data_IF_298042251958
#
_entry.id   IF_298042251958
#
_cell.length_a   1.000
_cell.length_b   1.000
_cell.length_c   1.000
_cell.angle_alpha   90.00
_cell.angle_beta   90.00
_cell.angle_gamma   90.00
#
_symmetry.space_group_name_H-M   'P 1'
#
loop_
_entity.id
_entity.type
_entity.pdbx_description
1 polymer ?
#
# COMPACT_ATOMS: atom_id res chain seq x y z
N UNK A 1 -11.60 -4.15 -10.77
CA UNK A 1 -11.72 -3.51 -9.40
C UNK A 1 -12.23 -3.62 -8.44
N UNK A 2 -12.31 -4.60 -7.43
CA UNK A 2 -12.67 -5.20 -6.29
C UNK A 2 -13.94 -3.71 -5.98
N UNK A 3 -14.84 -3.44 -6.09
CA UNK A 3 -15.64 -2.64 -5.17
C UNK A 3 -15.98 -2.84 -3.36
N UNK A 4 -14.69 -1.80 -3.25
CA UNK A 4 -14.30 -2.10 -1.62
C UNK A 4 -15.12 -0.57 -0.94
N UNK A 5 -15.56 -0.90 0.07
CA UNK A 5 -16.59 -0.16 1.19
C UNK A 5 -16.50 -0.20 2.80
N UNK A 6 -16.82 0.90 3.34
CA UNK A 6 -16.29 0.87 4.43
C UNK A 6 -17.89 0.43 5.36
N UNK A 7 -17.88 -0.68 5.52
CA UNK A 7 -19.20 -0.74 6.46
C UNK A 7 -18.93 -1.11 7.90
N UNK A 8 -19.71 -0.85 8.82
CA UNK A 8 -20.39 -0.19 9.81
C UNK A 8 -21.91 -0.99 10.45
N UNK A 9 -21.76 -1.65 11.87
CA UNK A 9 -22.92 -1.64 12.05
C UNK A 9 -23.74 -0.29 12.44
N UNK A 10 -25.58 -0.50 11.50
CA UNK A 10 -26.42 0.93 12.11
C UNK A 10 -26.88 0.54 13.06
N UNK A 11 -26.60 -0.76 14.08
CA UNK A 11 -27.12 -0.92 15.56
C UNK A 11 -26.53 -0.57 16.43
N UNK A 12 -26.43 -0.16 17.42
CA UNK A 12 -25.36 0.00 18.39
C UNK A 12 -25.34 -1.16 19.14
N UNK A 13 -23.78 -1.96 19.31
CA UNK A 13 -23.60 -3.25 19.50
C UNK A 13 -23.83 -4.21 18.74
N UNK A 14 -24.74 -4.20 17.42
CA UNK A 14 -25.02 -5.22 16.55
C UNK A 14 -24.05 -5.62 15.96
N UNK A 15 -23.81 -7.28 16.16
CA UNK A 15 -22.82 -8.13 15.61
C UNK A 15 -23.15 -8.42 14.43
N UNK A 16 -22.02 -7.88 13.59
CA UNK A 16 -22.48 -8.70 11.90
C UNK A 16 -21.04 -9.26 11.60
N UNK A 17 -21.25 -10.19 10.72
CA UNK A 17 -20.23 -11.74 10.39
C UNK A 17 -20.03 -11.20 9.15
N UNK A 18 -18.89 -11.19 8.81
CA UNK A 18 -18.19 -11.01 7.17
C UNK A 18 -17.94 -12.21 7.18
N UNK A 19 -18.05 -12.50 5.62
CA UNK A 19 -18.19 -13.99 5.62
C UNK A 19 -16.72 -13.58 4.89
N UNK A 20 -16.40 -13.11 4.24
CA UNK A 20 -15.17 -13.01 3.42
C UNK A 20 -13.70 -13.24 4.07
N UNK A 21 -13.99 -12.94 5.46
CA UNK A 21 -12.79 -12.71 6.96
C UNK A 21 -12.93 -13.92 7.71
N UNK A 22 -14.71 -14.47 7.54
CA UNK A 22 -14.98 -15.10 8.54
C UNK A 22 -14.87 -14.61 9.86
N UNK A 23 -15.27 -13.53 10.26
CA UNK A 23 -15.24 -12.25 11.77
C UNK A 23 -16.25 -11.52 11.79
N UNK A 24 -16.77 -10.99 12.76
CA UNK A 24 -17.47 -10.13 13.16
C UNK A 24 -17.05 -8.85 12.93
N UNK A 25 -17.41 -8.04 12.54
CA UNK A 25 -17.10 -6.52 12.36
C UNK A 25 -16.93 -6.09 13.33
N UNK A 26 -15.79 -5.40 13.69
CA UNK A 26 -15.46 -4.42 15.30
C UNK A 26 -16.74 -2.96 14.80
N UNK A 27 -17.28 -2.54 16.17
CA UNK A 27 -18.22 -1.64 16.06
C UNK A 27 -18.02 -0.88 15.14
N UNK A 28 -17.00 0.06 14.90
CA UNK A 28 -16.57 1.24 14.01
C UNK A 28 -16.63 0.74 13.04
N UNK A 29 -16.77 -0.59 12.30
CA UNK A 29 -17.03 -0.57 11.19
C UNK A 29 -15.40 -1.04 10.12
N UNK A 30 -15.36 -1.71 9.53
CA UNK A 30 -14.18 -2.12 8.84
C UNK A 30 -14.64 -2.51 6.72
N UNK A 31 -13.37 -2.20 6.11
CA UNK A 31 -13.24 -1.98 5.05
C UNK A 31 -13.59 -3.06 4.38
N UNK A 32 -14.61 -3.70 3.87
CA UNK A 32 -14.87 -4.80 3.44
C UNK A 32 -14.69 -5.20 1.89
N UNK A 33 -14.86 -6.08 1.22
CA UNK A 33 -14.72 -6.04 -0.58
C UNK A 33 -16.61 -6.40 -0.42
N UNK A 34 -17.38 -5.58 -1.38
CA UNK A 34 -18.65 -5.40 -1.47
C UNK A 34 -18.82 -6.61 -2.22
N UNK A 35 -19.53 -7.01 -2.02
CA UNK A 35 -20.50 -8.40 -2.09
C UNK A 35 -22.66 -8.05 -2.38
N UNK A 36 -22.76 -9.20 -3.24
CA UNK A 36 -24.14 -9.45 -3.15
C UNK A 36 -24.57 -9.69 -1.73
N UNK A 37 -23.68 -10.47 -0.99
CA UNK A 37 -24.05 -10.54 0.81
C UNK A 37 -24.39 -9.05 1.27
N UNK A 38 -23.23 -8.48 1.40
CA UNK A 38 -23.42 -6.96 1.57
C UNK A 38 -24.60 -6.27 1.55
N UNK A 39 -24.57 -6.20 -0.29
CA UNK A 39 -25.84 -5.34 -0.65
C UNK A 39 -27.32 -5.99 0.03
N UNK A 40 -27.80 -7.33 0.07
CA UNK A 40 -28.92 -7.89 0.35
C UNK A 40 -29.07 -7.54 2.26
N UNK A 41 -28.04 -7.30 2.17
CA UNK A 41 -27.66 -6.66 4.28
C UNK A 41 -28.16 -5.61 3.99
N UNK A 42 -27.60 -4.64 3.36
CA UNK A 42 -27.83 -3.46 3.05
C UNK A 42 -29.82 -3.37 2.63
N UNK A 43 -30.17 -3.56 1.55
CA UNK A 43 -31.61 -3.82 1.25
C UNK A 43 -32.41 -4.14 2.63
N UNK A 44 -32.41 -5.34 3.40
CA UNK A 44 -32.90 -5.99 4.28
C UNK A 44 -33.63 -5.34 5.77
N UNK A 45 -32.92 -4.24 6.15
CA UNK A 45 -33.35 -3.90 6.92
C UNK A 45 -32.59 -2.62 7.64
N UNK A 46 -31.48 -2.03 7.06
CA UNK A 46 -30.60 -1.33 6.97
C UNK A 46 -29.41 -1.92 8.27
N UNK A 47 -29.55 -3.16 8.95
CA UNK A 47 -28.81 -3.43 10.42
C UNK A 47 -27.19 -3.20 9.81
N UNK A 48 -26.30 -2.38 8.70
CA UNK A 48 -25.33 -1.99 8.13
C UNK A 48 -25.39 -0.48 7.75
N UNK A 49 -24.34 0.53 7.91
CA UNK A 49 -24.43 1.50 7.69
C UNK A 49 -22.83 1.08 6.65
N UNK A 50 -23.46 2.32 5.18
CA UNK A 50 -21.74 1.42 3.96
C UNK A 50 -21.78 3.21 3.82
N UNK A 51 -20.68 3.92 4.03
CA UNK A 51 -19.91 4.66 3.37
C UNK A 51 -18.89 3.97 2.37
N UNK A 52 -18.37 5.11 1.37
CA UNK A 52 -17.63 5.29 0.43
C UNK A 52 -16.28 5.26 1.47
N UNK A 53 -15.54 4.34 0.72
CA UNK A 53 -13.81 4.50 1.52
C UNK A 53 -13.62 6.07 0.93
N UNK A 54 -12.98 6.54 2.41
CA UNK A 54 -12.66 8.12 2.15
C UNK A 54 -11.43 7.65 1.15
N UNK A 55 -11.76 8.71 0.00
CA UNK A 55 -10.51 8.41 -0.71
C UNK A 55 -9.26 8.95 0.11
N UNK A 56 -8.27 8.22 0.27
CA UNK A 56 -7.38 8.67 0.82
C UNK A 56 -6.95 10.25 0.75
N UNK A 57 -7.00 11.07 1.70
CA UNK A 57 -6.36 12.39 1.55
C UNK A 57 -5.20 12.14 0.71
N UNK A 58 -4.84 13.33 -0.33
CA UNK A 58 -3.59 13.19 -0.89
C UNK A 58 -2.79 13.48 0.20
N UNK A 59 -1.76 12.52 0.04
CA UNK A 59 -0.19 12.60 0.96
C UNK A 59 -0.56 14.58 0.72
N UNK A 60 -0.08 14.87 1.93
CA UNK A 60 -0.16 16.63 2.03
C UNK A 60 1.43 16.45 1.61
N UNK A 61 1.35 18.09 0.32
CA UNK A 61 2.81 18.32 -0.24
C UNK A 61 3.74 18.15 0.00
N UNK A 62 4.47 17.40 -0.47
CA UNK A 62 5.89 16.99 -0.15
C UNK A 62 6.57 18.64 -0.04
N UNK A 63 7.34 18.93 0.92
CA UNK A 63 7.94 20.01 1.17
C UNK A 63 8.51 20.27 -0.34
N UNK A 64 8.54 21.32 -0.93
CA UNK A 64 9.40 21.26 -1.99
C UNK A 64 10.95 20.96 -1.56
N UNK A 65 11.62 19.69 -2.57
CA UNK A 65 12.90 19.06 -2.33
C UNK A 65 13.60 20.42 -2.23
N UNK A 66 14.36 20.63 -0.95
CA UNK A 66 15.37 21.54 -0.60
C UNK A 66 16.67 21.31 -1.93
N UNK A 67 16.70 22.11 -2.77
CA UNK A 67 17.63 22.39 -4.01
C UNK A 67 19.57 22.05 -3.19
N UNK A 68 19.22 20.44 -3.74
CA UNK A 68 20.94 19.84 -3.21
C UNK A 68 21.68 20.58 -4.33
N UNK A 69 22.58 21.25 -4.56
CA UNK A 69 23.17 21.84 -5.71
C UNK A 69 23.19 20.43 -6.48
N UNK A 70 23.63 20.41 -7.94
CA UNK A 70 23.76 19.92 -8.74
C UNK A 70 25.25 19.46 -8.57
N UNK A 71 25.99 17.90 -8.47
CA UNK A 71 27.08 17.51 -8.01
C UNK A 71 27.17 17.50 -9.78
N UNK A 72 28.27 17.90 -10.23
CA UNK A 72 28.89 18.27 -11.61
C UNK A 72 28.83 17.11 -12.15
N UNK A 73 28.24 16.00 -12.78
CA UNK A 73 28.23 15.08 -13.68
C UNK A 73 29.17 15.48 -14.84
N UNK A 74 30.69 15.02 -14.90
CA UNK A 74 31.36 15.08 -16.38
C UNK A 74 32.37 13.76 -16.42
N UNK A 75 31.91 12.41 -17.00
CA UNK A 75 33.10 11.58 -17.24
C UNK A 75 34.07 11.95 -18.16
N UNK A 76 35.24 11.85 -18.48
CA UNK A 76 36.01 11.52 -19.67
C UNK A 76 36.10 10.71 -20.05
N UNK A 77 35.26 9.60 -21.11
CA UNK A 77 35.46 8.77 -21.95
C UNK A 77 36.25 8.35 -22.37
N UNK A 78 36.88 7.18 -22.15
CA UNK A 78 38.31 6.66 -22.15
C UNK A 78 39.56 6.28 -22.71
N UNK A 79 40.36 6.10 -22.61
CA UNK A 79 41.33 5.66 -23.31
C UNK A 79 42.03 3.96 -23.63
N UNK A 80 41.85 3.31 -24.19
CA UNK A 80 42.88 1.86 -24.38
C UNK A 80 43.65 1.94 -24.18
N UNK A 81 44.85 1.26 -23.22
CA UNK A 81 45.14 -0.17 -23.85
C UNK A 81 46.75 -0.07 -22.80
N UNK A 82 46.91 -1.75 -22.23
CA UNK A 82 47.71 -2.48 -22.59
C UNK A 82 47.59 -3.80 -21.78
N UNK A 83 47.87 -4.90 -22.71
CA UNK A 83 47.65 -6.37 -22.21
C UNK A 83 49.16 -6.68 -21.24
N UNK A 84 49.27 -8.04 -19.95
CA UNK A 84 50.09 -8.85 -20.15
C UNK A 84 50.90 -9.05 -18.77
N UNK A 85 50.12 -9.99 -18.20
CA UNK A 85 50.92 -11.37 -17.43
C UNK A 85 52.13 -10.75 -16.28
N UNK A 86 52.09 -12.21 -15.61
CA UNK A 86 52.53 -12.88 -14.73
C UNK A 86 52.80 -12.80 -13.64
N UNK A 87 52.40 -13.42 -12.27
CA UNK A 87 53.48 -14.41 -11.52
C UNK A 87 53.68 -13.86 -10.25
N UNK A 88 53.98 -14.20 -9.00
CA UNK A 88 53.55 -15.62 -8.56
C UNK A 88 53.05 -15.39 -6.97
N UNK A 89 52.89 -16.94 -6.26
CA UNK A 89 51.79 -16.54 -5.00
C UNK A 89 52.72 -16.90 -3.66
N UNK A 90 52.08 -16.76 -2.56
CA UNK A 90 52.78 -16.90 -1.24
C UNK A 90 52.20 -15.67 -0.31
N UNK A 91 51.91 -15.86 0.96
CA UNK A 91 51.79 -17.08 1.80
C UNK A 91 51.15 -16.76 3.22
N UNK A 92 50.52 -17.34 3.87
CA UNK A 92 49.78 -17.33 4.99
C UNK A 92 50.52 -16.75 5.98
N UNK A 93 50.69 -16.09 6.93
CA UNK A 93 51.18 -16.01 8.43
C UNK A 93 49.53 -16.12 9.28
#
# INVERSE_FOLDING_TARGET
MADRRHVKSAVPGGQIFDPAEQDILPPEGRVVTWSTYWERLKMRGGEIDVTAVPAASPPPPEPPAEDLPPTPDAPPRGVRTTPQKASRPGGAD
#
